data_IF_716250433714
#
_entry.id   IF_716250433714
#
_cell.length_a   1.000
_cell.length_b   1.000
_cell.length_c   1.000
_cell.angle_alpha   90.00
_cell.angle_beta   90.00
_cell.angle_gamma   90.00
#
_symmetry.space_group_name_H-M   'P 1'
#
loop_
_entity.id
_entity.type
_entity.pdbx_description
1 polymer ?
#
# COMPACT_ATOMS: atom_id res chain seq x y z
N UNK A 1 6.82 27.50 13.19
CA UNK A 1 7.17 26.24 13.96
C UNK A 1 7.70 24.69 13.32
N UNK A 2 9.06 24.72 12.93
CA UNK A 2 9.50 23.62 12.28
C UNK A 2 8.34 22.15 13.23
N UNK A 3 7.56 21.56 11.80
CA UNK A 3 6.98 20.54 12.25
C UNK A 3 7.83 19.37 12.53
N UNK A 4 8.28 18.90 13.87
CA UNK A 4 9.32 17.73 14.18
C UNK A 4 8.41 16.49 13.53
N UNK A 5 7.43 16.49 14.27
CA UNK A 5 6.67 14.88 13.97
C UNK A 5 6.50 14.61 12.80
N UNK A 6 6.29 15.53 11.60
CA UNK A 6 6.19 15.29 10.21
C UNK A 6 7.88 14.68 9.43
N UNK A 7 9.01 15.25 10.14
CA UNK A 7 9.94 14.95 9.64
C UNK A 7 10.77 13.82 10.20
N UNK A 8 10.50 12.97 11.24
CA UNK A 8 10.02 12.22 11.65
C UNK A 8 9.72 10.92 11.49
N UNK A 9 8.28 11.57 10.88
CA UNK A 9 7.38 10.37 10.19
C UNK A 9 8.08 10.27 8.69
N UNK A 10 8.74 11.41 8.45
CA UNK A 10 9.00 11.23 6.96
C UNK A 10 10.50 10.30 6.96
N UNK A 11 11.67 10.57 7.87
CA UNK A 11 12.41 9.74 8.14
C UNK A 11 12.55 8.22 8.10
N UNK A 12 11.22 8.17 9.07
CA UNK A 12 11.20 6.68 9.06
C UNK A 12 10.14 5.91 7.80
N UNK A 13 9.69 6.53 6.94
CA UNK A 13 9.14 5.93 5.75
C UNK A 13 10.28 5.89 4.89
N UNK A 14 11.17 6.60 4.74
CA UNK A 14 12.67 6.81 3.66
C UNK A 14 13.33 5.36 4.27
N UNK A 15 13.49 5.48 5.99
CA UNK A 15 13.64 3.90 6.08
C UNK A 15 13.47 2.30 5.74
N UNK A 16 11.99 2.17 6.08
CA UNK A 16 11.12 1.56 5.51
C UNK A 16 11.20 1.48 3.75
N UNK A 17 11.04 2.43 3.20
CA UNK A 17 11.27 2.27 1.66
C UNK A 17 12.39 1.61 1.26
N UNK A 18 13.88 2.52 1.87
CA UNK A 18 14.79 2.08 1.47
C UNK A 18 15.18 0.35 1.59
N UNK A 19 14.48 -0.15 2.87
CA UNK A 19 14.78 -1.73 3.10
C UNK A 19 13.99 -2.20 2.48
N UNK A 20 12.19 -2.18 2.25
CA UNK A 20 12.04 -2.87 1.24
C UNK A 20 12.64 -2.64 -0.26
N UNK A 21 13.07 -1.83 -0.47
CA UNK A 21 13.90 -1.53 -2.12
C UNK A 21 15.11 -2.40 -2.19
N UNK A 22 15.79 -2.63 -0.63
CA UNK A 22 16.78 -3.37 -0.79
C UNK A 22 16.57 -5.15 -0.95
N UNK A 23 15.39 -5.27 -0.07
CA UNK A 23 14.51 -6.90 -0.26
C UNK A 23 13.96 -6.93 -2.03
N UNK A 24 13.59 -6.29 -2.31
CA UNK A 24 12.89 -6.35 -3.63
C UNK A 24 13.97 -6.97 -4.82
N UNK A 25 15.18 -6.67 -4.31
CA UNK A 25 16.64 -7.47 -5.31
C UNK A 25 16.32 -8.65 -5.31
N UNK A 26 15.95 -9.20 -4.34
CA UNK A 26 16.08 -10.61 -4.06
C UNK A 26 14.64 -11.14 -4.35
N UNK A 27 13.77 -10.92 -4.14
CA UNK A 27 12.31 -11.48 -5.08
C UNK A 27 12.53 -10.98 -6.35
N UNK A 28 12.87 -10.18 -7.10
CA UNK A 28 13.02 -9.69 -8.67
C UNK A 28 14.08 -10.28 -9.25
N UNK A 29 14.42 -11.67 -8.81
CA UNK A 29 15.09 -11.99 -9.44
C UNK A 29 15.07 -12.69 -11.05
N UNK A 30 16.11 -13.10 -11.66
CA UNK A 30 15.86 -13.26 -13.19
C UNK A 30 14.83 -14.36 -13.86
N UNK A 31 14.91 -15.53 -12.46
CA UNK A 31 13.28 -16.64 -12.69
C UNK A 31 12.21 -16.26 -12.25
N UNK A 32 11.64 -15.13 -11.58
CA UNK A 32 10.89 -14.42 -11.04
C UNK A 32 9.96 -13.66 -12.16
N UNK A 33 11.15 -12.88 -12.68
CA UNK A 33 10.77 -11.87 -13.63
C UNK A 33 10.01 -12.94 -14.94
N UNK A 34 9.95 -13.93 -15.25
CA UNK A 34 10.23 -14.82 -16.62
C UNK A 34 8.73 -15.46 -16.04
N UNK A 35 8.65 -15.86 -14.63
CA UNK A 35 7.10 -16.37 -14.43
C UNK A 35 6.03 -14.84 -14.78
N UNK A 36 6.45 -13.52 -13.84
CA UNK A 36 5.93 -12.21 -14.24
C UNK A 36 5.49 -12.07 -15.62
N UNK A 37 6.44 -12.35 -16.24
CA UNK A 37 6.25 -12.24 -17.93
C UNK A 37 4.70 -13.04 -18.72
N UNK A 38 4.72 -14.11 -18.05
CA UNK A 38 3.59 -15.35 -18.34
C UNK A 38 2.81 -14.81 -17.61
N UNK A 39 2.41 -14.71 -16.65
CA UNK A 39 1.30 -14.04 -15.63
C UNK A 39 0.94 -13.24 -16.03
N UNK A 40 1.28 -12.08 -16.72
CA UNK A 40 0.97 -10.88 -17.26
C UNK A 40 0.50 -10.91 -18.87
N UNK A 41 1.30 -12.05 -19.51
CA UNK A 41 0.68 -12.06 -20.55
C UNK A 41 -0.66 -12.59 -21.04
N UNK A 42 -0.88 -13.96 -19.93
CA UNK A 42 -2.17 -14.90 -19.51
C UNK A 42 -3.27 -13.66 -18.96
N UNK A 43 -2.49 -12.88 -18.32
CA UNK A 43 -3.67 -12.12 -17.45
C UNK A 43 -4.66 -11.11 -18.51
N UNK A 44 -3.40 -10.23 -19.09
CA UNK A 44 -3.89 -9.73 -20.75
C UNK A 44 -4.99 -10.50 -21.60
N UNK A 45 -4.63 -11.60 -21.83
CA UNK A 45 -5.25 -12.17 -23.04
C UNK A 45 -6.68 -12.75 -22.45
N UNK A 46 -6.40 -13.23 -21.04
CA UNK A 46 -7.61 -13.77 -20.22
C UNK A 46 -8.65 -12.94 -20.12
N UNK A 47 -8.09 -11.45 -19.57
CA UNK A 47 -8.89 -10.18 -19.20
C UNK A 47 -9.91 -10.24 -20.41
N UNK A 48 -9.28 -9.90 -21.50
CA UNK A 48 -9.52 -9.37 -23.25
C UNK A 48 -10.53 -10.46 -23.26
N UNK A 49 -10.64 -11.49 -23.16
CA UNK A 49 -11.36 -12.76 -23.35
C UNK A 49 -12.52 -12.26 -22.70
N UNK A 50 -12.25 -12.37 -21.51
CA UNK A 50 -13.64 -12.16 -20.33
C UNK A 50 -13.99 -11.01 -20.69
N UNK A 51 -13.98 -10.27 -21.01
CA UNK A 51 -14.32 -8.84 -21.19
C UNK A 51 -15.33 -8.72 -22.35
N UNK A 52 -15.64 -9.76 -23.25
CA UNK A 52 -15.81 -10.16 -24.63
C UNK A 52 -17.54 -10.44 -24.22
N UNK A 53 -17.37 -11.39 -22.85
CA UNK A 53 -18.43 -12.45 -22.57
C UNK A 53 -19.09 -12.02 -21.41
N UNK A 54 -19.12 -10.86 -21.59
CA UNK A 54 -19.52 -10.16 -20.14
C UNK A 54 -21.13 -10.44 -19.98
N UNK A 55 -21.86 -10.40 -19.04
CA UNK A 55 -23.02 -10.68 -18.86
C UNK A 55 -23.69 -9.36 -18.39
N UNK A 56 -24.91 -8.76 -19.09
CA UNK A 56 -25.28 -7.87 -18.74
C UNK A 56 -26.26 -7.19 -17.91
N UNK A 57 -26.58 -8.83 -16.99
CA UNK A 57 -27.68 -7.97 -16.52
C UNK A 57 -26.55 -8.09 -14.96
N UNK A 58 -25.61 -8.21 -14.77
CA UNK A 58 -24.44 -7.64 -13.67
C UNK A 58 -24.65 -6.17 -13.37
N UNK A 59 -24.55 -5.96 -12.33
CA UNK A 59 -24.40 -4.82 -12.17
C UNK A 59 -22.93 -4.57 -11.64
N UNK A 60 -21.98 -4.60 -12.12
CA UNK A 60 -20.79 -4.34 -12.16
C UNK A 60 -20.16 -2.88 -11.38
N UNK A 61 -21.13 -1.72 -11.26
CA UNK A 61 -20.49 -0.65 -10.69
C UNK A 61 -20.87 -0.80 -8.99
N UNK A 62 -22.33 -1.60 -8.89
CA UNK A 62 -22.13 -1.62 -7.38
C UNK A 62 -21.12 -2.79 -6.85
N UNK A 63 -20.46 -3.99 -8.03
CA UNK A 63 -19.82 -4.56 -6.90
C UNK A 63 -18.38 -3.55 -6.97
N UNK A 64 -18.36 -2.94 -8.04
CA UNK A 64 -17.14 -2.41 -7.53
C UNK A 64 -17.22 -1.00 -6.61
N UNK A 65 -18.55 -0.36 -6.06
CA UNK A 65 -18.46 0.28 -5.28
C UNK A 65 -18.05 -0.28 -3.79
N UNK A 66 -19.20 -1.30 -3.60
CA UNK A 66 -18.94 -2.49 -2.60
C UNK A 66 -17.36 -2.06 -2.21
N UNK A 67 -16.46 -2.94 -3.36
CA UNK A 67 -15.35 -3.39 -3.10
C UNK A 67 -14.03 -1.97 -2.98
N UNK A 68 -14.60 -0.78 -3.37
CA UNK A 68 -13.98 0.12 -2.87
C UNK A 68 -13.98 0.97 -1.61
N UNK A 69 -15.18 0.58 -1.02
CA UNK A 69 -16.34 1.18 0.12
C UNK A 69 -15.13 0.28 1.41
N UNK A 70 -15.27 -1.23 1.10
CA UNK A 70 -14.74 -2.06 1.59
C UNK A 70 -13.01 -1.81 2.07
N UNK A 71 -12.42 -1.27 0.94
CA UNK A 71 -11.01 -0.98 0.91
C UNK A 71 -10.64 0.46 1.35
N UNK A 72 -11.74 0.96 1.47
CA UNK A 72 -11.54 2.60 2.39
C UNK A 72 -11.40 2.32 4.22
N UNK A 73 -11.71 1.46 4.16
CA UNK A 73 -12.08 0.69 5.83
C UNK A 73 -10.74 1.15 6.38
N UNK A 74 -9.46 0.65 5.73
CA UNK A 74 -8.64 -0.33 6.13
C UNK A 74 -7.38 1.43 7.14
N UNK A 75 -7.35 1.18 7.69
CA UNK A 75 -6.79 2.00 8.68
C UNK A 75 -5.24 2.33 8.30
N UNK A 76 -4.60 3.71 7.80
CA UNK A 76 -3.18 3.74 7.89
C UNK A 76 -2.88 3.37 9.05
N UNK A 77 -1.65 2.37 8.63
CA UNK A 77 -0.74 1.74 9.96
C UNK A 77 0.61 3.32 10.46
N UNK A 78 0.42 3.52 11.63
CA UNK A 78 1.29 4.93 11.81
C UNK A 78 2.38 4.00 12.26
N UNK A 79 3.56 4.73 11.44
CA UNK A 79 5.41 4.37 11.82
C UNK A 79 5.03 4.29 13.11
N UNK A 80 4.68 4.33 14.08
CA UNK A 80 5.58 4.37 15.73
C UNK A 80 5.81 2.94 15.85
N UNK A 81 6.88 3.11 16.54
CA UNK A 81 7.70 1.73 17.66
C UNK A 81 6.93 2.17 18.83
N UNK A 82 6.94 0.39 19.25
CA UNK A 82 7.15 0.54 20.55
C UNK A 82 7.30 1.44 21.91
N UNK A 83 8.67 1.67 21.63
CA UNK A 83 9.55 3.02 22.43
C UNK A 83 8.85 4.14 22.08
N UNK A 84 8.40 4.51 21.50
CA UNK A 84 7.29 5.85 21.21
C UNK A 84 6.50 6.30 22.19
N UNK A 85 5.88 5.20 22.53
CA UNK A 85 4.63 5.49 23.66
C UNK A 85 5.18 6.15 24.93
N UNK A 86 6.88 5.80 25.19
CA UNK A 86 7.16 6.89 26.26
C UNK A 86 7.87 7.94 25.92
N UNK A 87 8.96 7.44 24.76
CA UNK A 87 10.02 9.16 24.75
C UNK A 87 9.03 10.11 23.72
N UNK A 88 7.60 9.69 23.04
CA UNK A 88 6.59 11.04 22.64
C UNK A 88 5.80 11.50 23.82
N UNK A 89 5.80 10.71 24.46
CA UNK A 89 5.05 11.66 25.42
C UNK A 89 5.15 13.50 25.10
N UNK A 90 6.10 13.93 25.82
CA UNK A 90 6.36 15.10 25.94
C UNK A 90 6.12 15.99 24.74
N UNK A 91 5.80 15.53 23.38
CA UNK A 91 5.62 15.75 22.13
C UNK A 91 4.01 15.75 21.48
N UNK A 92 3.09 14.64 22.18
CA UNK A 92 1.63 14.52 22.39
C UNK A 92 1.05 15.42 21.51
N UNK A 93 0.49 17.10 21.59
CA UNK A 93 0.59 18.10 21.55
C UNK A 93 0.68 18.73 20.12
N UNK A 94 1.98 17.89 19.37
CA UNK A 94 2.22 18.26 17.92
C UNK A 94 2.38 16.80 17.45
N UNK A 95 1.36 15.64 17.82
CA UNK A 95 1.60 14.56 16.94
C UNK A 95 0.24 14.75 16.05
N UNK A 96 -0.59 15.19 16.73
CA UNK A 96 -1.94 15.00 16.09
C UNK A 96 -2.11 15.35 13.85
N UNK A 97 -1.24 15.77 13.34
CA UNK A 97 -0.74 15.55 12.34
C UNK A 97 -0.38 14.36 11.78
N UNK A 98 0.76 14.03 12.82
CA UNK A 98 1.42 12.33 12.62
C UNK A 98 0.15 11.40 12.42
N UNK A 99 -0.84 11.21 13.34
CA UNK A 99 -1.63 10.42 13.92
C UNK A 99 -3.24 10.54 13.00
N UNK A 100 -3.19 11.12 12.30
CA UNK A 100 -3.95 11.15 10.69
C UNK A 100 -3.83 10.36 9.59
#
# INVERSE_FOLDING_TARGET
>A
MHNQATTLFNKRLHALRKEKNYYNKFIFNGHFMVFLLILLGAFIFGYGEWLKHIPTNINFALIAAVIVALTSIFPMRPLLKEADKIFLLPFEKHMSQFMR
#
